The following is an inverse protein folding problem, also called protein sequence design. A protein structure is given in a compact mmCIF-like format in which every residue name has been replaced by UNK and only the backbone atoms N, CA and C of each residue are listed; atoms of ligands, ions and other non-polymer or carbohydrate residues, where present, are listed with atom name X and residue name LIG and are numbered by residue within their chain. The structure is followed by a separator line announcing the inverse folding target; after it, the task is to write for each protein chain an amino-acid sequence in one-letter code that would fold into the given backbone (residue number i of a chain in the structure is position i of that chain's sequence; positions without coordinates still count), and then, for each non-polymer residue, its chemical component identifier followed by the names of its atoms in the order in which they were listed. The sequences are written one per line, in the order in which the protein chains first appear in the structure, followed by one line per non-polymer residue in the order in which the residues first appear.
data_IF_099608210810
#
_entry.id   IF_099608210810
#
_cell.length_a   1.000
_cell.length_b   1.000
_cell.length_c   1.000
_cell.angle_alpha   90.00
_cell.angle_beta   90.00
_cell.angle_gamma   90.00
#
_symmetry.space_group_name_H-M   'P 1'
#
loop_
_entity.id
_entity.type
_entity.pdbx_description
1 polymer ?
#
# COMPACT_ATOMS: atom_id res chain seq x y z
N UNK A 1 23.57 -61.55 37.52
CA UNK A 1 21.95 -60.84 37.50
C UNK A 1 21.06 -60.33 36.49
N UNK A 2 19.88 -60.54 36.65
CA UNK A 2 18.78 -60.55 35.16
C UNK A 2 18.13 -59.58 35.06
N UNK A 3 17.70 -59.34 33.52
CA UNK A 3 16.56 -58.56 33.20
C UNK A 3 16.21 -58.90 32.05
N UNK A 4 15.59 -59.97 31.53
CA UNK A 4 14.22 -59.98 31.28
C UNK A 4 13.49 -58.99 30.42
N UNK A 5 12.98 -59.24 29.19
CA UNK A 5 11.97 -59.72 28.67
C UNK A 5 11.48 -59.45 27.26
N UNK A 6 11.21 -60.26 26.72
CA UNK A 6 10.98 -60.17 25.34
C UNK A 6 9.28 -59.63 25.50
N UNK A 7 8.88 -58.96 24.76
CA UNK A 7 7.17 -59.15 24.47
C UNK A 7 6.97 -58.27 23.07
N UNK A 8 7.35 -58.72 21.95
CA UNK A 8 6.44 -58.32 20.78
C UNK A 8 5.21 -58.41 20.97
N UNK A 9 4.16 -57.21 20.33
CA UNK A 9 2.71 -57.40 20.50
C UNK A 9 2.35 -56.37 19.53
N UNK A 10 1.84 -56.81 18.33
CA UNK A 10 0.86 -56.17 17.30
C UNK A 10 -0.13 -55.80 18.19
N UNK A 11 -0.77 -54.51 18.07
CA UNK A 11 -1.84 -54.04 17.97
C UNK A 11 -2.08 -53.03 17.08
N UNK A 12 -2.73 -53.57 16.06
CA UNK A 12 -3.69 -53.34 14.87
C UNK A 12 -4.56 -53.05 15.18
N UNK A 13 -4.61 -51.72 15.63
CA UNK A 13 -5.71 -50.89 15.19
C UNK A 13 -6.05 -49.63 14.31
N UNK A 14 -6.55 -49.93 12.90
CA UNK A 14 -6.72 -48.75 12.27
C UNK A 14 -8.03 -48.13 12.96
N UNK A 15 -7.29 -46.89 13.17
CA UNK A 15 -8.51 -45.88 13.12
C UNK A 15 -8.22 -44.88 12.28
N UNK A 16 -9.31 -45.36 11.42
CA UNK A 16 -9.90 -44.47 10.38
C UNK A 16 -10.71 -42.89 10.88
N UNK A 17 -9.67 -42.15 10.89
CA UNK A 17 -10.52 -40.86 11.33
C UNK A 17 -10.82 -40.00 10.23
N UNK A 18 -11.93 -40.28 9.60
CA UNK A 18 -12.37 -39.59 8.55
C UNK A 18 -12.85 -37.83 9.21
N UNK A 19 -11.61 -37.40 9.79
CA UNK A 19 -11.88 -35.92 9.82
C UNK A 19 -12.41 -34.97 9.09
N UNK A 20 -14.16 -34.91 8.59
CA UNK A 20 -14.96 -34.24 8.07
C UNK A 20 -14.79 -33.12 8.84
N UNK A 21 -14.19 -31.75 8.53
CA UNK A 21 -14.17 -30.80 9.30
C UNK A 21 -12.90 -29.55 9.03
N UNK A 22 -12.97 -29.33 7.92
CA UNK A 22 -12.55 -27.66 7.20
C UNK A 22 -13.42 -26.56 8.13
N UNK A 23 -13.14 -26.41 9.66
CA UNK A 23 -13.22 -25.48 10.28
C UNK A 23 -12.41 -24.54 10.06
N UNK A 24 -12.91 -23.84 8.70
CA UNK A 24 -12.29 -22.16 8.55
C UNK A 24 -12.88 -21.35 9.59
N UNK A 25 -11.75 -21.57 10.57
CA UNK A 25 -11.76 -20.20 11.33
C UNK A 25 -11.32 -18.92 10.87
N UNK A 26 -12.31 -18.58 10.48
CA UNK A 26 -12.73 -17.32 9.73
C UNK A 26 -11.91 -16.41 10.91
N UNK A 27 -10.58 -15.84 10.90
CA UNK A 27 -9.99 -14.85 11.60
C UNK A 27 -11.23 -13.07 11.94
N UNK A 28 -11.49 -13.21 12.83
CA UNK A 28 -12.55 -12.04 12.99
C UNK A 28 -11.35 -10.72 12.46
N UNK A 29 -11.04 -10.42 11.54
CA UNK A 29 -10.26 -9.60 11.03
C UNK A 29 -10.79 -8.08 11.99
N UNK A 30 -10.53 -8.01 13.50
CA UNK A 30 -10.48 -6.78 14.17
C UNK A 30 -9.78 -5.89 12.92
N UNK A 31 -10.25 -4.80 13.45
CA UNK A 31 -10.36 -3.10 12.54
C UNK A 31 -8.88 -3.25 13.19
N UNK A 32 -7.83 -3.20 12.15
CA UNK A 32 -6.34 -3.41 12.53
C UNK A 32 -6.16 -1.57 12.70
N UNK A 33 -5.87 -1.83 14.19
CA UNK A 33 -5.65 0.22 14.46
C UNK A 33 -3.97 0.36 14.10
N UNK A 34 -4.16 0.95 13.17
CA UNK A 34 -2.58 1.25 12.65
C UNK A 34 -2.18 2.00 13.66
N UNK A 35 -0.49 2.13 14.08
CA UNK A 35 0.47 2.20 14.50
C UNK A 35 1.02 3.38 14.23
N UNK A 36 0.16 4.62 13.97
CA UNK A 36 0.56 5.98 13.33
C UNK A 36 -0.34 7.03 14.22
N UNK A 37 0.88 8.20 14.29
CA UNK A 37 -0.36 9.41 14.99
C UNK A 37 0.23 9.97 14.17
N UNK A 38 -0.41 11.58 14.38
CA UNK A 38 0.05 12.94 13.71
C UNK A 38 1.46 13.50 14.38
N UNK A 39 1.84 14.04 13.71
CA UNK A 39 3.17 15.01 14.19
C UNK A 39 4.46 14.03 14.59
N UNK A 40 4.25 12.48 14.13
CA UNK A 40 5.28 11.98 14.56
C UNK A 40 6.10 11.51 13.52
N UNK A 41 7.48 11.61 13.15
CA UNK A 41 8.41 11.27 12.22
C UNK A 41 8.21 10.54 11.16
N UNK A 42 8.01 10.86 10.07
CA UNK A 42 7.65 9.39 8.88
C UNK A 42 8.03 8.12 8.95
N UNK A 43 9.63 8.56 9.37
CA UNK A 43 10.35 7.46 9.29
C UNK A 43 10.47 6.69 10.32
N UNK A 44 9.74 6.91 11.15
CA UNK A 44 9.23 6.01 12.52
C UNK A 44 8.09 5.52 11.88
N UNK A 45 7.17 6.66 11.14
CA UNK A 45 5.64 5.70 10.92
C UNK A 45 5.78 4.54 9.97
N UNK A 46 6.62 4.71 8.92
CA UNK A 46 6.97 3.81 7.94
C UNK A 46 7.58 2.84 8.41
N UNK A 47 8.45 2.39 9.45
CA UNK A 47 8.58 1.45 10.16
C UNK A 47 7.74 0.55 10.88
N UNK A 48 6.84 1.34 11.74
CA UNK A 48 5.88 0.68 12.45
C UNK A 48 5.04 0.26 11.21
N UNK A 49 4.73 0.41 10.25
CA UNK A 49 3.66 -0.34 9.02
C UNK A 49 4.24 -1.34 8.48
N UNK A 50 5.80 -1.32 8.40
CA UNK A 50 6.62 -2.29 7.51
C UNK A 50 6.24 -3.03 8.50
N UNK A 51 6.46 -2.93 10.07
CA UNK A 51 6.65 -4.12 11.30
C UNK A 51 5.55 -4.78 10.53
N UNK A 52 4.31 -3.98 10.70
CA UNK A 52 2.80 -4.75 10.42
C UNK A 52 2.54 -5.03 9.10
N UNK A 53 3.34 -5.83 8.54
CA UNK A 53 3.00 -5.88 6.99
C UNK A 53 2.52 -5.37 5.87
N UNK A 54 2.43 -3.81 6.42
CA UNK A 54 2.24 -2.63 5.12
C UNK A 54 3.75 -2.54 4.11
N UNK A 55 3.83 -2.79 3.05
CA UNK A 55 4.64 -2.58 1.68
C UNK A 55 4.93 -1.13 1.32
N UNK A 56 5.53 -0.51 1.32
CA UNK A 56 5.99 0.67 0.15
C UNK A 56 5.00 0.18 -1.14
N UNK A 57 4.41 0.69 -1.54
CA UNK A 57 3.69 0.77 -2.95
C UNK A 57 4.09 1.26 -3.81
N UNK A 58 4.78 0.44 -5.06
CA UNK A 58 5.56 1.28 -5.62
C UNK A 58 5.06 0.83 -7.59
N UNK A 59 3.36 0.48 -7.15
CA UNK A 59 2.77 0.42 -7.94
C UNK A 59 1.76 1.96 -8.65
N UNK A 60 1.32 1.93 -9.57
CA UNK A 60 0.65 2.99 -9.84
C UNK A 60 1.52 4.28 -10.50
N UNK A 61 1.06 5.18 -10.67
CA UNK A 61 1.92 6.70 -10.77
C UNK A 61 3.34 6.68 -10.11
N UNK A 62 4.04 6.67 -11.53
CA UNK A 62 5.74 6.75 -11.02
C UNK A 62 5.78 8.40 -10.06
N UNK A 63 6.90 8.64 -9.13
CA UNK A 63 6.83 9.69 -8.49
C UNK A 63 7.78 10.45 -9.83
N UNK A 64 6.74 11.90 -8.82
CA UNK A 64 7.15 13.34 -9.64
C UNK A 64 8.96 13.33 -9.66
N UNK A 65 9.70 13.06 -10.45
CA UNK A 65 10.83 13.01 -10.18
C UNK A 65 11.47 14.60 -10.69
N UNK A 66 10.71 15.40 -11.00
CA UNK A 66 10.85 16.92 -11.65
C UNK A 66 10.98 17.86 -10.73
N UNK A 67 10.07 17.06 -8.89
CA UNK A 67 10.14 17.97 -7.88
C UNK A 67 11.10 17.26 -7.65
N UNK A 68 12.06 18.75 -7.01
CA UNK A 68 13.03 19.06 -6.15
C UNK A 68 12.98 17.73 -4.54
N UNK A 69 11.66 18.11 -4.39
CA UNK A 69 11.62 17.37 -2.86
C UNK A 69 10.99 16.11 -2.82
N UNK A 70 10.03 15.71 -4.30
CA UNK A 70 10.09 14.34 -4.51
C UNK A 70 11.54 13.28 -4.31
N UNK A 71 12.23 14.56 -5.85
CA UNK A 71 13.29 13.44 -5.81
C UNK A 71 14.40 13.39 -4.34
N UNK A 72 14.78 14.46 -3.46
CA UNK A 72 15.08 14.31 -2.93
C UNK A 72 14.61 13.40 -1.74
N UNK A 73 13.31 12.87 -1.16
CA UNK A 73 12.80 12.21 -0.53
C UNK A 73 13.01 10.72 -1.30
N UNK A 74 12.92 10.35 -2.34
CA UNK A 74 13.25 9.15 -3.42
C UNK A 74 14.75 8.89 -3.06
N UNK A 75 15.68 9.68 -3.41
CA UNK A 75 17.18 9.45 -3.09
C UNK A 75 17.40 9.23 -1.66
N UNK A 76 17.20 9.27 -0.46
CA UNK A 76 17.03 9.11 0.78
C UNK A 76 15.84 7.89 1.36
N UNK A 77 15.78 6.76 0.27
CA UNK A 77 14.81 5.99 -0.18
C UNK A 77 13.51 5.21 0.52
N UNK A 78 13.11 6.69 0.13
CA UNK A 78 11.21 6.64 0.54
C UNK A 78 10.74 6.92 -0.86
N UNK A 79 11.22 5.17 -1.56
CA UNK A 79 10.30 5.01 -2.66
C UNK A 79 8.92 4.89 -2.83
N UNK A 80 7.88 5.08 -2.08
CA UNK A 80 6.78 4.90 -1.98
C UNK A 80 6.11 6.17 -1.89
N UNK A 81 7.47 7.53 -2.01
CA UNK A 81 6.44 8.59 -2.19
C UNK A 81 6.19 8.59 -3.82
N UNK A 82 4.88 9.25 -4.13
CA UNK A 82 3.84 9.60 -4.93
C UNK A 82 4.47 10.75 -5.80
N UNK A 83 4.07 11.71 -4.87
CA UNK A 83 3.67 13.83 -5.46
C UNK A 83 3.87 14.36 -3.88
N UNK A 84 4.48 15.46 -4.37
CA UNK A 84 4.01 16.49 -3.35
C UNK A 84 3.23 17.88 -3.70
N UNK A 85 2.71 18.26 -2.85
CA UNK A 85 1.82 19.61 -2.78
C UNK A 85 2.85 20.69 -3.27
N UNK A 86 2.85 21.37 -4.78
CA UNK A 86 3.91 22.39 -5.18
C UNK A 86 3.34 23.96 -3.94
N UNK A 87 2.66 24.09 -3.27
CA UNK A 87 1.79 25.33 -2.87
C UNK A 87 2.39 25.82 -1.38
N UNK A 88 4.18 25.54 -1.01
CA UNK A 88 4.54 25.93 0.03
C UNK A 88 4.36 24.95 0.93
N UNK A 89 3.67 23.95 1.64
CA UNK A 89 3.51 23.42 2.34
C UNK A 89 3.96 22.19 2.20
N UNK A 90 4.58 21.96 1.64
CA UNK A 90 5.19 20.93 1.34
C UNK A 90 5.03 19.73 1.77
N UNK A 91 3.33 19.17 1.91
CA UNK A 91 2.72 18.15 2.01
C UNK A 91 2.75 16.87 0.41
N UNK A 92 3.62 15.82 0.74
CA UNK A 92 4.11 14.98 0.20
C UNK A 92 2.97 13.35 0.56
N UNK A 93 3.05 12.73 0.04
CA UNK A 93 1.73 11.92 -0.91
C UNK A 93 3.08 10.29 -0.35
N UNK A 94 2.65 9.67 0.48
CA UNK A 94 3.31 8.12 0.53
C UNK A 94 2.24 7.16 0.66
N UNK A 95 2.33 5.81 0.09
CA UNK A 95 1.48 4.98 -0.49
C UNK A 95 2.17 3.68 0.37
N UNK A 96 1.04 3.03 0.91
CA UNK A 96 1.64 1.56 1.15
C UNK A 96 -0.03 0.50 1.07
N UNK A 97 0.64 -0.68 0.54
CA UNK A 97 -0.24 -1.96 0.68
C UNK A 97 -0.20 -2.88 1.36
N UNK A 98 -0.89 -3.35 1.39
CA UNK A 98 -0.75 -4.78 2.94
C UNK A 98 -1.55 -5.99 1.96
N UNK A 99 -1.15 -7.07 2.92
CA UNK A 99 -2.11 -8.63 2.12
C UNK A 99 -3.04 -8.51 1.49
N UNK A 100 -3.89 -7.47 2.40
CA UNK A 100 -5.31 -7.43 0.89
C UNK A 100 -5.57 -6.76 0.49
N UNK A 101 -4.45 -6.47 -0.27
CA UNK A 101 -4.48 -5.44 -1.32
C UNK A 101 -5.14 -4.02 -0.95
N UNK A 102 -5.43 -3.61 0.59
CA UNK A 102 -5.97 -2.24 1.18
C UNK A 102 -4.99 -1.41 0.62
N UNK A 103 -5.14 -0.12 -0.08
CA UNK A 103 -4.10 0.98 0.11
C UNK A 103 -4.04 1.85 1.07
N UNK A 104 -3.39 2.03 1.82
CA UNK A 104 -2.79 3.44 3.02
C UNK A 104 -2.10 4.31 2.62
N UNK A 105 -3.09 5.48 2.23
CA UNK A 105 -2.29 6.90 1.92
C UNK A 105 -1.93 7.61 3.31
N UNK A 106 -0.73 7.73 3.65
CA UNK A 106 -0.35 8.66 4.31
C UNK A 106 0.54 9.91 3.63
N UNK A 107 -0.15 11.50 4.45
CA UNK A 107 0.03 12.55 4.04
C UNK A 107 1.50 13.05 5.31
N UNK A 108 2.57 13.40 4.91
CA UNK A 108 3.82 13.49 5.57
C UNK A 108 3.97 15.27 5.02
N UNK A 109 4.38 16.09 6.29
CA UNK A 109 5.11 17.67 5.48
C UNK A 109 5.76 17.78 6.16
N UNK A 110 6.75 18.61 5.68
CA UNK A 110 8.06 19.07 6.76
C UNK A 110 7.50 19.82 7.53
N UNK A 111 8.69 20.63 8.19
CA UNK A 111 8.31 22.04 9.36
C UNK A 111 9.05 23.09 8.71
N UNK A 112 9.80 23.18 7.51
CA UNK A 112 10.55 24.06 6.58
C UNK A 112 12.13 24.03 6.81
N UNK A 113 12.45 22.93 7.35
CA UNK A 113 13.79 22.57 8.05
C UNK A 113 14.58 21.55 6.72
N UNK A 114 13.58 21.79 5.83
CA UNK A 114 14.20 20.45 4.86
C UNK A 114 13.63 19.69 4.32
N UNK A 115 13.32 18.91 3.04
CA UNK A 115 12.78 18.12 2.73
C UNK A 115 12.80 16.79 3.32
N UNK A 116 13.95 16.71 3.41
CA UNK A 116 14.87 14.98 4.36
C UNK A 116 13.72 14.69 5.70
N UNK A 117 13.21 15.70 6.43
CA UNK A 117 12.33 15.33 7.56
C UNK A 117 11.09 15.94 7.84
N UNK A 118 9.95 14.79 6.76
CA UNK A 118 8.83 14.61 7.17
C UNK A 118 8.31 14.00 8.53
N UNK A 119 7.19 14.37 8.69
CA UNK A 119 6.04 14.39 9.96
C UNK A 119 4.65 13.75 9.24
N UNK A 120 4.24 12.72 9.69
CA UNK A 120 3.20 12.45 9.87
C UNK A 120 1.50 13.49 9.81
N UNK A 121 1.10 14.38 8.82
CA UNK A 121 -0.20 15.10 9.11
C UNK A 121 -1.43 13.99 9.31
N UNK A 122 -1.47 13.34 8.26
CA UNK A 122 -2.58 12.24 8.22
C UNK A 122 -2.81 10.90 7.31
N UNK A 123 -3.77 10.23 7.70
CA UNK A 123 -3.34 8.78 6.55
C UNK A 123 -5.23 8.51 6.79
N UNK A 124 -5.12 7.62 5.71
CA UNK A 124 -6.34 6.86 5.89
C UNK A 124 -6.19 5.85 5.00
N UNK A 125 -6.89 4.10 5.04
CA UNK A 125 -7.32 3.43 4.04
C UNK A 125 -8.07 3.66 3.34
N UNK A 126 -7.77 3.96 1.81
CA UNK A 126 -8.78 3.90 0.62
C UNK A 126 -9.83 3.01 1.06
N UNK A 127 -10.46 3.81 0.89
CA UNK A 127 -12.43 2.74 0.93
C UNK A 127 -12.95 2.25 -0.91
N UNK A 128 -12.60 0.70 -1.03
CA UNK A 128 -12.48 -0.03 -2.16
C UNK A 128 -13.89 0.47 -2.74
N UNK A 129 -14.29 1.57 -3.38
CA UNK A 129 -15.36 1.83 -3.89
C UNK A 129 -15.12 1.06 -6.18
N UNK A 130 -14.79 0.05 -5.36
CA UNK A 130 -13.94 -0.23 -7.18
C UNK A 130 -13.18 0.67 -7.96
N UNK A 131 -12.10 0.98 -7.16
CA UNK A 131 -10.91 1.33 -7.62
C UNK A 131 -10.03 0.68 -8.32
N UNK A 132 -9.48 1.16 -9.23
CA UNK A 132 -8.20 0.41 -10.12
C UNK A 132 -7.05 1.11 -9.71
N UNK A 133 -5.95 -0.06 -9.20
CA UNK A 133 -4.46 0.05 -9.60
C UNK A 133 -4.44 -0.09 -11.24
N UNK A 134 -3.87 0.10 -12.44
CA UNK A 134 -4.41 0.31 -13.67
C UNK A 134 -3.65 -1.06 -14.07
N UNK A 135 -3.85 -2.32 -13.88
CA UNK A 135 -2.92 -3.65 -14.53
C UNK A 135 -2.94 -3.35 -15.94
N UNK A 136 -1.86 -2.41 -16.44
CA UNK A 136 -1.38 -1.87 -17.88
C UNK A 136 -1.24 -2.90 -18.68
N UNK A 137 -2.36 -3.16 -19.13
CA UNK A 137 -2.25 -4.25 -20.89
C UNK A 137 -1.71 -3.42 -21.61
N UNK A 138 -0.48 -3.99 -21.98
CA UNK A 138 0.91 -3.54 -23.47
C UNK A 138 -0.25 -3.27 -24.50
N UNK A 139 -1.36 -2.89 -25.16
CA UNK A 139 -1.98 -3.47 -26.26
C UNK A 139 -2.93 -2.48 -26.67
N UNK A 140 -2.62 -0.78 -26.77
CA UNK A 140 -3.10 0.22 -27.75
C UNK A 140 -3.17 1.12 -27.41
N UNK A 141 -1.71 1.35 -27.99
CA UNK A 141 -1.46 2.92 -27.89
C UNK A 141 -0.94 3.49 -29.40
N UNK A 142 -1.77 2.78 -30.48
CA UNK A 142 -1.17 3.12 -32.11
C UNK A 142 -2.93 4.11 -32.60
N UNK A 143 -3.46 4.38 -32.33
CA UNK A 143 -4.73 5.71 -32.97
C UNK A 143 -4.83 6.70 -32.06
N UNK A 144 -3.72 7.80 -32.43
CA UNK A 144 -3.86 9.29 -32.08
C UNK A 144 -3.72 9.64 -33.89
N UNK A 145 -4.52 9.48 -34.63
CA UNK A 145 -4.98 10.67 -35.66
C UNK A 145 -6.12 10.57 -36.08
N UNK A 146 -6.54 11.92 -36.38
CA UNK A 146 -7.18 12.92 -37.28
C UNK A 146 -8.46 13.64 -36.08
N UNK A 147 -8.54 14.96 -35.75
CA UNK A 147 -9.09 16.03 -36.93
C UNK A 147 -10.53 15.62 -36.65
N UNK A 148 -11.37 16.90 -35.95
CA UNK A 148 -11.82 18.10 -36.63
C UNK A 148 -12.70 18.82 -35.25
N UNK A 149 -11.98 19.84 -36.10
CA UNK A 149 -12.01 21.09 -35.25
C UNK A 149 -14.23 21.85 -35.67
N UNK A 150 -14.49 22.05 -34.57
CA UNK A 150 -15.59 22.54 -34.57
C UNK A 150 -15.85 23.39 -34.13
N UNK A 151 -15.97 24.98 -34.54
CA UNK A 151 -16.24 26.50 -33.83
C UNK A 151 -17.31 25.98 -32.76
N UNK A 152 -16.66 26.90 -31.41
CA UNK A 152 -18.29 27.40 -30.96
C UNK A 152 -17.73 29.15 -31.09
N UNK A 153 -19.05 29.84 -31.95
CA UNK A 153 -18.55 31.10 -31.83
C UNK A 153 -19.67 31.50 -31.36
N UNK A 154 -19.19 32.66 -30.02
CA UNK A 154 -20.51 33.23 -29.13
C UNK A 154 -20.76 34.44 -30.33
N UNK A 155 -22.04 34.35 -30.39
CA UNK A 155 -23.03 36.43 -31.04
C UNK A 155 -23.80 36.67 -29.55
N UNK A 156 -23.23 37.85 -29.43
CA UNK A 156 -24.08 38.59 -28.17
C UNK A 156 -25.10 38.91 -28.94
N UNK A 157 -26.12 39.33 -28.38
CA UNK A 157 -27.61 40.21 -29.12
C UNK A 157 -27.40 41.88 -28.80
N UNK A 158 -28.29 42.84 -29.17
CA UNK A 158 -28.13 43.87 -29.52
C UNK A 158 -28.18 44.76 -28.00
#
# INVERSE_FOLDING_TARGET
MPRKFLKASAFCVLTLSLILGNAHLAESESPTVLPIREQMPYSQARQELIDRGWQPNLEGDEPNLNSSVVKTLFDLGYEEIKDCAGTGEELCRFEFVNQHNQLLVVIGGSTGRGAGEQFVRRWWIERNSGSPYPQRSRADSLVVEKRELRSCVCSNPP
#
